data_IF_020168256257
#
_entry.id   IF_020168256257
#
_cell.length_a   1.000
_cell.length_b   1.000
_cell.length_c   1.000
_cell.angle_alpha   90.00
_cell.angle_beta   90.00
_cell.angle_gamma   90.00
#
_symmetry.space_group_name_H-M   'P 1'
#
loop_
_entity.id
_entity.type
_entity.pdbx_description
1 polymer ?
#
# COMPACT_ATOMS: atom_id res chain seq x y z
N UNK A 1 42.24 -1.62 -1.06
CA UNK A 1 41.55 -1.92 -1.62
C UNK A 1 41.08 -3.25 -1.30
N UNK A 2 39.44 -3.73 -0.76
CA UNK A 2 39.45 -5.26 -0.46
C UNK A 2 39.44 -6.00 -1.28
N UNK A 3 39.97 -7.33 -0.01
CA UNK A 3 40.28 -8.60 -0.90
C UNK A 3 39.16 -9.17 -1.72
N UNK A 4 39.04 -9.66 -2.50
CA UNK A 4 38.21 -10.56 -3.55
C UNK A 4 37.01 -11.65 -2.14
N UNK A 5 36.36 -11.19 -2.30
CA UNK A 5 35.03 -12.31 -1.51
C UNK A 5 35.73 -13.70 -2.13
N UNK A 6 35.83 -14.88 -1.36
CA UNK A 6 36.25 -16.05 -1.51
C UNK A 6 35.48 -16.66 -2.11
N UNK A 7 35.56 -17.50 -2.61
CA UNK A 7 34.51 -18.65 -3.67
C UNK A 7 33.43 -18.70 -3.41
N UNK A 8 33.38 -19.37 -1.88
CA UNK A 8 32.25 -19.69 -1.28
C UNK A 8 31.45 -18.50 -0.86
N UNK A 9 31.70 -17.56 -0.79
CA UNK A 9 31.43 -15.81 -0.27
C UNK A 9 30.37 -15.45 -0.89
N UNK A 10 31.48 -15.56 -2.82
CA UNK A 10 30.52 -14.95 -3.84
C UNK A 10 29.16 -15.69 -4.02
N UNK A 11 29.23 -17.23 -3.92
CA UNK A 11 28.13 -17.66 -4.15
C UNK A 11 27.05 -17.42 -2.96
N UNK A 12 27.33 -17.28 -1.90
CA UNK A 12 26.22 -16.88 -0.22
C UNK A 12 25.61 -15.45 -0.97
N UNK A 13 26.76 -14.47 -1.50
CA UNK A 13 25.61 -13.14 -2.13
C UNK A 13 25.02 -13.62 -3.35
N UNK A 14 25.45 -14.28 -4.47
CA UNK A 14 24.64 -14.22 -4.82
C UNK A 14 23.28 -15.54 -4.66
N UNK A 15 23.47 -15.92 -3.73
CA UNK A 15 21.93 -16.57 -3.67
C UNK A 15 21.12 -15.65 -2.40
N UNK A 16 21.85 -14.75 -1.63
CA UNK A 16 21.16 -13.49 -0.63
C UNK A 16 20.77 -12.44 -1.78
N UNK A 17 21.31 -12.22 -2.69
CA UNK A 17 20.77 -11.47 -3.88
C UNK A 17 19.16 -12.37 -4.90
N UNK A 18 19.65 -13.30 -4.95
CA UNK A 18 18.28 -14.35 -5.39
C UNK A 18 17.18 -14.30 -4.54
N UNK A 19 16.94 -14.34 -3.32
CA UNK A 19 16.30 -14.02 -2.19
C UNK A 19 15.65 -13.02 -2.18
N UNK A 20 16.50 -11.54 -1.98
CA UNK A 20 16.06 -10.30 -2.38
C UNK A 20 15.28 -9.89 -3.63
N UNK A 21 15.56 -9.98 -4.67
CA UNK A 21 14.90 -10.61 -6.03
C UNK A 21 13.58 -11.04 -5.73
N UNK A 22 13.17 -12.22 -4.93
CA UNK A 22 12.03 -12.60 -4.66
C UNK A 22 10.92 -11.88 -4.38
N UNK A 23 10.96 -10.20 -3.59
CA UNK A 23 10.54 -9.22 -3.50
C UNK A 23 9.84 -8.07 -4.41
N UNK A 24 10.40 -8.28 -5.84
CA UNK A 24 9.80 -7.82 -6.55
C UNK A 24 8.55 -8.95 -7.54
N UNK A 25 8.27 -9.64 -6.78
CA UNK A 25 7.68 -11.05 -7.31
C UNK A 25 6.18 -11.39 -5.97
N UNK A 26 6.57 -10.64 -4.89
CA UNK A 26 5.79 -10.54 -3.86
C UNK A 26 4.87 -9.18 -4.02
N UNK A 27 3.38 -9.70 -4.23
CA UNK A 27 2.68 -8.22 -4.45
C UNK A 27 2.45 -8.09 -2.92
N UNK A 28 2.18 -6.87 -2.62
CA UNK A 28 1.67 -5.94 -1.54
C UNK A 28 -0.12 -7.05 -1.41
N UNK A 29 -0.16 -7.87 -0.35
CA UNK A 29 -1.18 -8.50 -0.23
C UNK A 29 -2.61 -7.99 0.38
N UNK A 30 -2.71 -6.94 0.61
CA UNK A 30 -3.44 -6.07 0.94
C UNK A 30 -4.19 -5.36 -0.72
N UNK A 31 -3.69 -4.89 -1.26
CA UNK A 31 -3.94 -4.40 -2.65
C UNK A 31 -4.37 -5.89 -3.33
N UNK A 32 -3.87 -6.75 -3.33
CA UNK A 32 -4.52 -8.04 -3.56
C UNK A 32 -5.98 -8.68 -3.28
N UNK A 33 -6.19 -8.79 -2.10
CA UNK A 33 -7.22 -8.73 -1.68
C UNK A 33 -8.41 -7.72 -1.32
N UNK A 34 -7.63 -6.39 -2.13
CA UNK A 34 -8.99 -5.79 -2.52
C UNK A 34 -8.84 -5.63 -4.42
N UNK A 35 -8.58 -6.87 -5.06
CA UNK A 35 -8.83 -7.00 -6.33
C UNK A 35 -7.65 -5.67 -7.43
N UNK A 36 -7.01 -5.16 -6.76
CA UNK A 36 -6.44 -4.13 -7.25
C UNK A 36 -5.39 -4.96 -8.59
N UNK A 37 -5.71 -4.28 -9.80
CA UNK A 37 -5.27 -4.56 -11.31
C UNK A 37 -3.78 -4.76 -10.98
N UNK A 38 -2.39 -5.34 -11.18
CA UNK A 38 -1.46 -5.42 -11.00
C UNK A 38 -0.66 -4.84 -9.37
N UNK A 39 -1.44 -5.06 -8.69
CA UNK A 39 -0.89 -4.75 -7.82
C UNK A 39 1.03 -4.22 -7.38
N UNK A 40 1.56 -3.31 -6.73
CA UNK A 40 3.01 -2.86 -6.51
C UNK A 40 3.33 -4.33 -6.03
N UNK A 41 4.80 -4.72 -5.82
CA UNK A 41 5.80 -5.43 -5.41
C UNK A 41 6.26 -5.11 -4.17
N UNK A 42 6.23 -5.78 -3.21
CA UNK A 42 7.09 -5.43 -1.59
C UNK A 42 8.24 -4.54 -1.99
N UNK A 43 8.77 -4.60 -2.90
CA UNK A 43 10.18 -4.00 -3.04
C UNK A 43 9.78 -2.07 -3.99
N UNK A 44 8.82 -2.06 -4.41
CA UNK A 44 7.98 -1.24 -4.90
C UNK A 44 7.46 0.04 -4.00
N UNK A 45 6.81 -0.96 -2.75
CA UNK A 45 6.70 -0.24 -1.53
C UNK A 45 8.53 0.55 -0.48
N UNK A 46 8.86 -0.27 -0.29
CA UNK A 46 10.39 -0.05 0.27
C UNK A 46 10.99 0.99 -0.53
N UNK A 47 11.14 1.17 -2.03
CA UNK A 47 12.02 1.25 -2.68
C UNK A 47 11.15 3.30 -2.76
N UNK A 48 10.09 3.24 -2.80
CA UNK A 48 9.01 5.17 -2.53
C UNK A 48 9.29 5.07 -0.76
N UNK A 49 9.22 4.14 -0.10
CA UNK A 49 9.82 4.44 1.00
C UNK A 49 11.11 5.39 1.65
N UNK A 50 12.14 4.78 1.08
CA UNK A 50 13.50 4.82 0.79
C UNK A 50 13.86 6.10 0.37
N UNK A 51 12.72 6.45 -1.02
CA UNK A 51 13.13 8.22 -1.22
C UNK A 51 11.62 9.17 -0.49
N UNK A 52 11.01 8.47 0.14
CA UNK A 52 10.34 9.41 1.25
C UNK A 52 11.18 9.37 1.96
N UNK A 53 11.97 8.54 2.84
CA UNK A 53 12.89 8.83 3.57
C UNK A 53 14.03 9.61 3.66
N UNK A 54 14.14 9.91 2.34
CA UNK A 54 15.56 10.75 1.97
C UNK A 54 14.90 12.29 2.37
N UNK A 55 13.52 12.40 1.09
CA UNK A 55 12.98 14.05 1.25
C UNK A 55 12.53 14.26 2.29
N UNK A 56 11.79 13.94 3.11
CA UNK A 56 10.90 14.37 4.31
C UNK A 56 12.03 14.70 5.40
N UNK A 57 11.76 16.02 5.32
CA UNK A 57 13.19 17.07 6.47
C UNK A 57 12.91 16.19 8.23
N UNK A 58 14.07 16.11 8.60
CA UNK A 58 14.14 16.44 9.93
C UNK A 58 15.19 16.46 10.38
N UNK A 59 15.55 17.35 11.63
CA UNK A 59 16.98 18.14 11.37
C UNK A 59 18.04 16.54 12.79
N UNK A 60 16.83 16.65 13.64
CA UNK A 60 16.88 15.42 14.12
C UNK A 60 16.99 13.77 14.55
N UNK A 61 16.89 13.45 12.79
CA UNK A 61 16.90 11.84 12.76
C UNK A 61 18.07 11.92 12.12
N UNK A 62 18.70 10.78 11.62
CA UNK A 62 20.43 10.60 10.64
C UNK A 62 19.10 9.65 10.00
N UNK A 63 19.57 10.47 8.51
CA UNK A 63 18.41 10.05 7.02
C UNK A 63 18.57 8.93 6.58
N UNK A 64 20.10 8.92 6.69
CA UNK A 64 20.77 7.68 5.94
C UNK A 64 20.02 6.10 6.66
N UNK A 65 20.26 6.70 7.75
CA UNK A 65 19.83 5.46 8.96
C UNK A 65 18.34 4.86 8.46
N UNK A 66 17.25 6.39 8.69
CA UNK A 66 16.35 5.99 8.11
C UNK A 66 15.95 5.22 6.54
N UNK A 67 16.74 5.58 5.55
CA UNK A 67 16.88 4.94 3.97
C UNK A 67 17.10 3.71 4.31
N UNK A 68 17.85 3.22 5.32
CA UNK A 68 18.44 1.59 5.62
C UNK A 68 16.86 1.17 6.21
N UNK A 69 16.78 1.23 7.21
CA UNK A 69 15.76 0.67 7.81
C UNK A 69 14.48 0.75 6.52
N UNK A 70 14.15 1.80 5.97
CA UNK A 70 13.06 1.51 5.07
C UNK A 70 13.37 0.36 3.75
N UNK A 71 14.63 0.19 4.01
CA UNK A 71 15.39 -0.58 2.24
C UNK A 71 15.06 -2.14 3.30
N UNK A 72 14.55 -1.94 4.37
CA UNK A 72 15.43 -3.71 5.21
C UNK A 72 14.14 -4.01 5.92
N UNK A 73 13.60 -3.44 6.23
CA UNK A 73 12.41 -3.75 7.11
C UNK A 73 10.78 -5.01 6.61
N UNK A 74 10.87 -5.06 5.58
CA UNK A 74 10.44 -6.27 5.02
C UNK A 74 11.22 -7.18 4.46
N UNK A 75 12.41 -6.91 4.33
CA UNK A 75 13.24 -7.72 3.61
C UNK A 75 13.05 -9.61 3.82
N UNK A 76 12.34 -9.64 5.50
CA UNK A 76 11.62 -11.02 5.69
C UNK A 76 10.92 -11.81 4.25
N UNK A 77 9.89 -10.99 3.84
CA UNK A 77 8.55 -11.03 3.53
C UNK A 77 9.23 -11.65 1.83
N UNK A 78 10.58 -11.95 1.48
CA UNK A 78 11.10 -12.41 0.66
C UNK A 78 11.27 -14.02 0.91
N UNK A 79 10.75 -14.90 1.95
CA UNK A 79 10.51 -16.15 2.52
C UNK A 79 9.22 -16.26 2.88
N UNK A 80 8.81 -15.17 3.38
CA UNK A 80 7.77 -15.18 4.28
C UNK A 80 5.93 -14.91 3.81
N UNK A 81 6.47 -14.44 2.40
CA UNK A 81 5.56 -13.58 1.93
C UNK A 81 4.98 -12.77 2.67
N UNK A 82 4.33 -11.45 2.68
CA UNK A 82 3.42 -10.28 2.74
C UNK A 82 2.60 -11.13 3.53
N UNK A 83 2.22 -10.69 5.08
CA UNK A 83 1.04 -11.21 5.97
C UNK A 83 0.28 -9.78 6.33
N UNK A 84 -0.88 -10.11 5.73
CA UNK A 84 -2.00 -8.91 5.93
C UNK A 84 -2.63 -9.52 7.08
N UNK A 85 -3.29 -8.25 7.25
CA UNK A 85 -4.24 -8.34 8.68
C UNK A 85 -5.71 -9.44 8.31
N UNK A 86 -6.07 -9.75 7.15
CA UNK A 86 -6.94 -10.87 7.08
C UNK A 86 -6.06 -12.05 6.97
N UNK A 87 -4.79 -12.65 6.77
CA UNK A 87 -4.60 -13.74 7.36
C UNK A 87 -4.56 -14.46 8.55
N UNK A 88 -4.94 -13.63 9.60
CA UNK A 88 -5.38 -13.83 10.57
C UNK A 88 -4.17 -14.79 11.46
N UNK A 89 -3.21 -14.06 11.19
CA UNK A 89 -1.98 -14.75 11.77
C UNK A 89 -1.72 -13.60 13.15
N UNK A 90 -1.26 -14.91 14.67
CA UNK A 90 -0.96 -13.82 15.07
C UNK A 90 0.06 -13.51 15.29
N UNK A 91 0.19 -12.27 16.05
CA UNK A 91 1.71 -11.00 16.18
C UNK A 91 2.72 -11.64 16.83
N UNK A 92 2.55 -12.66 17.58
CA UNK A 92 3.88 -13.19 17.61
C UNK A 92 4.06 -14.40 17.36
N UNK A 93 3.49 -14.95 16.07
CA UNK A 93 3.84 -15.92 14.70
C UNK A 93 4.19 -15.17 14.04
N UNK A 94 3.54 -14.33 13.45
CA UNK A 94 4.15 -13.42 12.17
C UNK A 94 5.82 -12.73 12.58
N UNK A 95 5.92 -12.38 14.03
CA UNK A 95 7.10 -11.98 14.26
C UNK A 95 8.25 -13.19 14.01
N UNK A 96 7.96 -14.25 14.80
CA UNK A 96 8.74 -15.15 15.06
C UNK A 96 8.76 -16.03 13.47
N UNK A 97 7.99 -15.84 12.02
CA UNK A 97 8.63 -16.53 11.29
C UNK A 97 9.67 -15.08 10.49
N UNK A 98 9.34 -14.00 10.73
CA UNK A 98 9.79 -13.16 9.90
C UNK A 98 11.42 -12.76 10.66
N UNK A 99 11.30 -13.29 12.62
CA UNK A 99 12.90 -13.58 12.75
C UNK A 99 13.43 -14.33 11.99
N UNK A 100 12.52 -15.48 11.69
CA UNK A 100 13.76 -17.04 11.70
C UNK A 100 14.59 -16.77 10.04
N UNK A 101 13.05 -16.21 9.21
CA UNK A 101 13.39 -15.53 7.64
C UNK A 101 14.93 -14.63 7.67
N UNK A 102 14.64 -13.83 8.55
CA UNK A 102 15.84 -12.88 8.55
C UNK A 102 16.97 -13.33 9.26
N UNK A 103 17.33 -14.44 10.16
CA UNK A 103 18.02 -15.27 10.41
C UNK A 103 18.79 -15.94 9.31
N UNK A 104 18.12 -16.86 8.64
CA UNK A 104 18.22 -17.22 7.06
C UNK A 104 19.28 -16.96 6.47
N UNK A 105 18.43 -15.28 5.63
CA UNK A 105 19.07 -14.32 5.02
C UNK A 105 20.17 -13.61 5.36
N UNK A 106 20.55 -13.14 6.76
CA UNK A 106 21.76 -12.27 7.07
C UNK A 106 22.61 -13.81 7.34
N UNK A 107 22.53 -15.05 7.42
CA UNK A 107 23.77 -16.04 7.55
C UNK A 107 24.47 -16.11 6.21
N UNK A 108 23.57 -15.73 5.22
CA UNK A 108 24.51 -15.93 3.85
C UNK A 108 25.29 -14.60 3.65
N UNK A 109 25.88 -13.62 4.51
CA UNK A 109 26.10 -12.27 4.18
C UNK A 109 27.81 -12.62 5.56
N UNK A 110 28.54 -12.04 4.94
CA UNK A 110 29.80 -11.62 6.32
C UNK A 110 29.32 -11.28 7.60
N UNK A 111 29.94 -11.32 8.58
CA UNK A 111 29.45 -11.29 10.37
C UNK A 111 29.11 -9.47 10.16
N UNK A 112 29.87 -9.06 10.01
CA UNK A 112 29.42 -7.25 10.13
C UNK A 112 28.06 -6.56 8.86
N UNK A 113 28.03 -7.14 8.14
CA UNK A 113 26.67 -7.17 7.06
C UNK A 113 25.60 -7.76 7.48
N UNK A 114 25.63 -9.03 8.28
CA UNK A 114 24.69 -9.68 9.00
C UNK A 114 24.24 -9.47 10.23
N UNK A 115 25.43 -8.92 10.92
CA UNK A 115 25.12 -8.12 11.93
C UNK A 115 24.30 -6.40 11.93
N UNK A 116 24.76 -5.95 10.64
CA UNK A 116 23.64 -4.32 10.64
C UNK A 116 22.61 -4.68 9.66
N UNK A 117 22.21 -5.46 9.63
CA UNK A 117 21.11 -5.78 8.30
C UNK A 117 19.95 -6.40 9.52
N UNK A 118 20.01 -7.61 9.98
CA UNK A 118 19.74 -8.47 11.47
C UNK A 118 19.49 -6.78 12.75
N UNK A 119 20.02 -6.53 13.19
CA UNK A 119 19.79 -5.43 13.83
C UNK A 119 18.98 -3.69 13.21
N UNK A 120 18.66 -3.31 12.11
CA UNK A 120 18.25 -2.76 11.48
C UNK A 120 17.12 -2.98 11.28
N UNK A 121 16.32 -4.48 10.66
CA UNK A 121 14.75 -5.54 10.97
C UNK A 121 14.52 -4.92 12.08
N UNK A 122 15.46 -5.32 13.33
CA UNK A 122 15.13 -5.69 14.90
C UNK A 122 14.83 -3.99 15.27
N UNK A 123 15.23 -3.37 14.64
CA UNK A 123 15.42 -1.76 15.75
C UNK A 123 13.59 -1.56 14.43
N UNK A 124 13.57 -1.59 13.61
CA UNK A 124 12.20 -1.45 13.06
C UNK A 124 10.93 -2.09 14.25
N UNK A 125 11.45 -3.52 13.88
CA UNK A 125 10.28 -4.40 14.69
C UNK A 125 9.92 -3.84 16.49
N UNK A 126 11.17 -3.50 16.54
CA UNK A 126 10.66 -3.13 18.51
C UNK A 126 10.62 -1.50 18.14
N UNK A 127 11.01 -0.76 17.53
CA UNK A 127 10.37 0.58 17.10
C UNK A 127 11.26 1.32 18.31
N UNK A 128 12.97 0.79 18.06
CA UNK A 128 12.70 1.39 19.65
C UNK A 128 13.96 2.47 19.31
N UNK A 129 13.71 3.11 17.66
CA UNK A 129 14.52 4.79 17.49
C UNK A 129 13.84 5.31 16.98
N UNK A 130 14.38 6.85 17.17
CA UNK A 130 12.90 8.40 16.12
C UNK A 130 12.96 8.06 15.10
N UNK A 131 14.22 7.35 14.25
CA UNK A 131 14.29 6.72 12.75
C UNK A 131 13.12 5.12 12.96
N UNK A 132 13.23 4.34 13.40
CA UNK A 132 12.01 3.41 13.35
C UNK A 132 11.05 4.14 13.50
N UNK A 133 10.62 4.46 14.60
CA UNK A 133 9.05 5.65 14.52
C UNK A 133 8.62 6.26 13.04
N UNK A 134 9.43 7.08 13.16
CA UNK A 134 9.64 7.93 11.71
C UNK A 134 9.48 6.98 10.05
N UNK A 135 9.76 5.82 9.98
CA UNK A 135 10.16 5.37 9.15
C UNK A 135 8.69 4.08 9.28
N UNK A 136 7.63 3.94 10.16
CA UNK A 136 6.83 3.70 10.55
C UNK A 136 5.82 4.36 10.17
N UNK A 137 6.17 5.76 10.01
CA UNK A 137 4.79 6.45 9.67
C UNK A 137 5.08 6.92 8.31
N UNK A 138 6.05 6.83 7.64
CA UNK A 138 6.27 6.57 6.25
C UNK A 138 5.89 5.47 5.34
N UNK A 139 6.51 4.09 5.98
CA UNK A 139 5.15 2.77 5.88
C UNK A 139 3.58 3.07 5.73
N UNK A 140 3.34 3.99 7.05
CA UNK A 140 1.86 3.93 6.55
C UNK A 140 1.27 5.43 5.78
N UNK A 141 2.05 6.19 5.57
CA UNK A 141 1.74 7.24 4.51
C UNK A 141 2.28 7.01 3.12
N UNK A 142 3.12 6.36 2.75
CA UNK A 142 3.19 5.62 1.63
C UNK A 142 1.99 4.51 1.24
N UNK A 143 1.53 3.70 2.18
CA UNK A 143 0.19 3.15 2.03
C UNK A 143 -1.13 3.83 1.24
N UNK A 144 -1.43 4.92 1.91
CA UNK A 144 -2.61 5.22 1.82
C UNK A 144 -2.33 6.39 0.49
N UNK A 145 -0.84 6.66 0.48
CA UNK A 145 -0.91 7.58 -0.47
C UNK A 145 -1.01 6.39 -2.22
N UNK A 146 -0.30 4.74 -1.97
CA UNK A 146 -0.88 4.29 -3.09
C UNK A 146 -2.47 3.86 -3.08
N UNK A 147 -3.22 4.03 -2.29
CA UNK A 147 -4.37 4.08 -2.02
C UNK A 147 -5.36 4.52 -3.26
N UNK A 148 -4.93 5.75 -2.53
CA UNK A 148 -5.83 7.08 -3.48
C UNK A 148 -5.10 6.89 -5.02
N UNK A 149 -3.71 6.58 -5.76
CA UNK A 149 -3.77 6.39 -7.12
C UNK A 149 -4.25 5.63 -7.78
N UNK A 150 -4.36 4.14 -6.55
CA UNK A 150 -5.09 2.59 -7.37
C UNK A 150 -6.55 3.31 -7.01
N UNK A 151 -7.02 4.27 -6.35
CA UNK A 151 -8.24 4.76 -6.59
C UNK A 151 -8.16 5.63 -8.09
N UNK A 152 -7.42 6.43 -8.12
CA UNK A 152 -7.74 7.52 -9.30
C UNK A 152 -7.39 6.58 -10.79
N UNK A 153 -6.46 5.37 -10.63
CA UNK A 153 -6.42 4.21 -11.50
C UNK A 153 -7.28 3.82 -11.98
N UNK A 154 -8.11 3.14 -11.01
CA UNK A 154 -9.45 2.66 -11.32
C UNK A 154 -10.86 3.26 -11.71
N UNK A 155 -11.02 4.93 -11.68
CA UNK A 155 -11.84 5.96 -11.39
C UNK A 155 -12.79 5.13 -10.50
N UNK A 156 -12.34 4.57 -9.32
CA UNK A 156 -13.09 4.65 -8.04
C UNK A 156 -13.32 5.54 -6.71
N UNK A 157 -13.30 6.50 -7.07
CA UNK A 157 -12.90 7.47 -5.70
C UNK A 157 -13.12 6.81 -4.48
N UNK A 158 -13.12 6.82 -3.19
CA UNK A 158 -13.10 6.27 -2.07
C UNK A 158 -13.19 4.70 -2.05
N UNK A 159 -12.97 3.99 -2.95
CA UNK A 159 -13.08 2.36 -2.97
C UNK A 159 -12.46 1.72 -1.71
N UNK A 160 -11.13 2.30 -1.51
CA UNK A 160 -10.01 1.58 -0.79
C UNK A 160 -9.97 2.46 1.07
N UNK A 161 -10.88 3.13 1.25
CA UNK A 161 -11.09 4.02 2.25
C UNK A 161 -10.96 2.50 3.82
N UNK A 162 -10.92 1.78 3.74
CA UNK A 162 -10.53 1.31 4.80
C UNK A 162 -9.03 1.25 5.25
N UNK A 163 -7.80 1.30 4.29
CA UNK A 163 -6.78 1.68 4.74
C UNK A 163 -6.46 2.98 5.13
N UNK A 164 -7.48 4.20 4.68
CA UNK A 164 -7.46 5.60 5.47
C UNK A 164 -7.70 5.13 7.12
N UNK A 165 -9.10 4.46 7.24
CA UNK A 165 -9.52 4.51 8.22
C UNK A 165 -8.71 3.56 9.24
N UNK A 166 -7.65 2.74 8.67
CA UNK A 166 -6.65 1.54 9.57
C UNK A 166 -5.40 3.00 9.64
N UNK A 167 -5.09 3.74 9.51
CA UNK A 167 -4.13 4.91 9.76
C UNK A 167 -4.35 6.05 10.69
N UNK A 168 -5.86 6.22 11.16
CA UNK A 168 -6.46 7.39 11.71
C UNK A 168 -5.49 7.36 13.06
N UNK A 169 -5.22 8.10 13.34
CA UNK A 169 -4.52 8.47 14.65
C UNK A 169 -2.91 8.29 14.90
N UNK A 170 -2.43 7.50 13.55
CA UNK A 170 -1.20 7.34 13.67
C UNK A 170 -0.05 8.00 13.47
N UNK A 171 -0.67 8.94 12.91
CA UNK A 171 0.75 10.07 12.20
C UNK A 171 1.02 11.25 13.39
N UNK A 172 2.41 11.61 13.61
CA UNK A 172 2.60 12.62 14.94
C UNK A 172 3.66 12.78 14.53
N UNK A 173 4.75 12.81 13.61
CA UNK A 173 5.84 13.60 12.73
C UNK A 173 5.18 14.66 12.65
N UNK A 174 5.74 15.70 12.57
CA UNK A 174 5.08 17.03 11.85
C UNK A 174 4.97 17.28 10.37
N UNK A 175 5.91 16.54 9.57
CA UNK A 175 5.71 17.04 7.92
C UNK A 175 5.52 15.36 7.38
N UNK A 176 5.24 14.76 8.23
CA UNK A 176 4.40 13.54 7.38
C UNK A 176 3.28 13.69 7.92
N UNK A 177 2.45 14.47 8.92
CA UNK A 177 1.43 14.99 9.32
C UNK A 177 0.70 15.58 8.34
N UNK A 178 1.43 16.85 7.94
CA UNK A 178 1.10 17.58 7.49
C UNK A 178 1.25 17.20 5.76
N UNK A 179 1.70 16.35 5.36
CA UNK A 179 1.94 15.58 3.78
C UNK A 179 0.43 14.77 3.85
N UNK A 180 -0.02 14.01 4.95
CA UNK A 180 -1.20 13.50 5.10
C UNK A 180 -2.11 13.98 5.07
N UNK A 181 -2.37 15.17 5.53
CA UNK A 181 -3.59 16.60 5.73
C UNK A 181 -3.50 16.90 4.36
N UNK A 182 -2.58 17.18 2.97
CA UNK A 182 -2.46 17.25 1.73
C UNK A 182 -3.25 16.31 1.05
N UNK A 183 -2.74 15.10 1.57
CA UNK A 183 -3.47 13.99 0.52
C UNK A 183 -4.72 13.67 0.81
N UNK A 184 -4.98 13.52 2.45
CA UNK A 184 -6.65 13.42 2.70
C UNK A 184 -7.47 14.78 1.97
N UNK A 185 -7.00 15.99 1.87
CA UNK A 185 -7.52 17.25 1.44
C UNK A 185 -7.76 16.45 0.00
N UNK A 186 -6.82 16.57 -1.06
CA UNK A 186 -7.17 16.13 -2.34
C UNK A 186 -7.87 15.15 -2.56
N UNK A 187 -7.47 13.71 -1.91
CA UNK A 187 -8.47 12.93 -2.21
C UNK A 187 -10.19 13.28 -2.06
N UNK A 188 -10.52 13.77 -0.46
CA UNK A 188 -11.73 14.32 -0.38
C UNK A 188 -12.53 15.10 -1.37
N UNK A 189 -11.62 15.97 -1.82
CA UNK A 189 -11.97 17.19 -2.82
C UNK A 189 -11.90 15.88 -3.89
N UNK A 190 -11.47 14.92 -4.77
CA UNK A 190 -11.71 14.31 -5.83
C UNK A 190 -13.18 13.37 -5.36
N UNK A 191 -13.48 12.83 -4.22
CA UNK A 191 -14.31 12.27 -3.83
C UNK A 191 -15.62 13.12 -4.10
N UNK A 192 -15.79 14.00 -3.59
CA UNK A 192 -16.69 14.78 -3.72
C UNK A 192 -16.94 15.39 -5.22
N UNK A 193 -15.92 15.47 -5.87
CA UNK A 193 -16.58 16.35 -7.35
C UNK A 193 -16.84 14.91 -8.42
N UNK A 194 -16.62 13.80 -8.12
CA UNK A 194 -16.91 12.74 -8.94
C UNK A 194 -18.50 12.15 -8.36
N UNK A 195 -18.67 12.48 -7.07
CA UNK A 195 -20.35 12.41 -6.63
C UNK A 195 -20.98 13.09 -7.30
N UNK A 196 -20.67 14.40 -7.41
CA UNK A 196 -21.56 15.55 -8.39
C UNK A 196 -21.71 15.02 -9.71
N UNK A 197 -21.00 14.83 -10.22
CA UNK A 197 -21.23 14.48 -11.78
C UNK A 197 -22.02 13.06 -11.69
N UNK A 198 -22.09 12.32 -10.69
CA UNK A 198 -22.77 11.24 -10.92
C UNK A 198 -24.41 11.83 -10.96
N UNK A 199 -25.16 11.85 -12.49
CA UNK A 199 -26.86 12.18 -11.91
C UNK A 199 -27.15 11.33 -11.27
N UNK A 200 -28.13 12.19 -10.14
CA UNK A 200 -28.77 11.81 -8.67
C UNK A 200 -30.28 10.85 -10.18
N UNK A 201 -29.84 9.64 -9.94
CA UNK A 201 -31.12 8.59 -10.66
C UNK A 201 -32.43 8.98 -9.22
N UNK A 202 -33.09 9.89 -8.60
CA UNK A 202 -34.17 9.78 -8.00
C UNK A 202 -35.62 10.16 -8.38
N UNK A 203 -36.20 8.84 -8.94
CA UNK A 203 -37.04 8.41 -8.46
C UNK A 203 -37.47 7.01 -10.21
N UNK A 204 -37.73 6.14 -9.50
CA UNK A 204 -37.97 4.75 -9.90
C UNK A 204 -39.51 5.25 -9.97
N UNK A 205 -40.11 5.56 -11.14
CA UNK A 205 -41.54 5.50 -11.51
C UNK A 205 -41.80 4.07 -12.62
N UNK A 206 -42.54 3.01 -11.77
CA UNK A 206 -42.55 1.90 -12.31
C UNK A 206 -44.03 2.46 -12.69
N UNK A 207 -44.08 2.37 -14.22
CA UNK A 207 -45.44 2.56 -15.08
C UNK A 207 -45.61 1.14 -15.35
N UNK A 208 -47.02 0.25 -14.95
CA UNK A 208 -47.19 -0.83 -15.40
C UNK A 208 -48.24 -0.76 -16.55
N UNK A 209 -47.76 -1.08 -17.98
CA UNK A 209 -48.51 -1.16 -19.12
C UNK A 209 -48.23 -2.31 -19.74
N UNK A 210 -49.52 -3.05 -19.88
CA UNK A 210 -49.24 -4.33 -20.25
C UNK A 210 -48.09 -5.39 -20.12
N UNK A 211 -47.97 -5.24 -18.92
CA UNK A 211 -46.72 -6.33 -18.37
C UNK A 211 -44.90 -6.31 -19.01
N UNK A 212 -44.55 -5.05 -19.17
CA UNK A 212 -43.67 -4.76 -19.48
C UNK A 212 -43.25 -3.78 -18.62
N UNK A 213 -41.94 -3.75 -17.53
CA UNK A 213 -41.30 -3.13 -16.56
C UNK A 213 -40.57 -1.77 -17.73
N UNK A 214 -41.01 -0.85 -17.67
CA UNK A 214 -40.12 0.25 -18.47
C UNK A 214 -39.03 1.08 -17.26
N UNK A 215 -38.30 1.14 -17.02
CA UNK A 215 -37.06 1.81 -16.40
C UNK A 215 -37.01 3.39 -17.37
N UNK A 216 -37.22 4.20 -17.16
CA UNK A 216 -36.96 5.38 -17.48
C UNK A 216 -36.49 6.51 -16.44
N UNK A 217 -35.43 6.54 -16.53
CA UNK A 217 -34.57 7.55 -15.73
C UNK A 217 -34.37 8.90 -15.82
N UNK A 218 -34.86 10.13 -15.49
CA UNK A 218 -34.79 11.14 -15.64
C UNK A 218 -33.73 11.89 -15.43
N UNK A 219 -33.18 12.70 -15.67
CA UNK A 219 -31.97 13.52 -14.75
C UNK A 219 -32.81 14.80 -14.73
N UNK A 220 -32.71 15.26 -13.24
CA UNK A 220 -33.85 16.71 -12.53
C UNK A 220 -32.67 17.83 -13.06
N UNK A 221 -31.84 17.86 -13.10
CA UNK A 221 -30.75 19.07 -13.20
C UNK A 221 -30.68 19.61 -14.65
N UNK A 222 -31.26 20.17 -15.93
CA UNK A 222 -30.65 20.78 -16.75
C UNK A 222 -32.58 21.16 -17.44
N UNK A 223 -32.92 22.50 -17.94
CA UNK A 223 -33.69 23.03 -18.47
C UNK A 223 -33.72 22.85 -19.96
N UNK A 224 -32.12 21.98 -20.75
CA UNK A 224 -32.21 21.57 -21.70
C UNK A 224 -31.14 20.15 -22.21
N UNK A 225 -31.72 19.38 -21.16
CA UNK A 225 -30.91 17.69 -21.74
C UNK A 225 -31.81 16.69 -22.69
N UNK A 226 -30.92 17.02 -24.05
CA UNK A 226 -31.51 15.81 -25.00
C UNK A 226 -32.10 14.41 -24.83
N UNK A 227 -32.63 13.97 -24.94
CA UNK A 227 -32.88 12.81 -24.60
C UNK A 227 -31.57 11.58 -24.73
N UNK A 228 -31.17 11.39 -23.62
CA UNK A 228 -29.97 9.99 -23.58
C UNK A 228 -31.25 8.79 -23.35
N UNK A 229 -31.39 7.74 -24.47
CA UNK A 229 -32.34 6.81 -24.19
C UNK A 229 -31.43 5.76 -23.71
N UNK A 230 -31.01 5.29 -22.79
CA UNK A 230 -30.04 4.18 -22.70
C UNK A 230 -31.35 2.17 -22.66
N UNK A 231 -30.87 1.87 -23.37
CA UNK A 231 -31.60 0.80 -23.94
C UNK A 231 -31.07 -0.61 -22.73
N UNK A 232 -31.28 -0.97 -21.86
CA UNK A 232 -30.64 -2.12 -20.86
C UNK A 232 -31.89 -3.21 -21.08
N UNK A 233 -32.02 -4.31 -21.80
CA UNK A 233 -32.43 -5.20 -21.92
C UNK A 233 -32.07 -6.34 -20.61
N UNK A 234 -33.53 -6.47 -19.62
CA UNK A 234 -33.48 -6.83 -18.43
C UNK A 234 -34.67 -8.52 -18.57
N UNK A 235 -34.34 -9.72 -19.02
CA UNK A 235 -34.56 -10.80 -19.46
C UNK A 235 -34.92 -11.26 -17.41
N UNK A 236 -35.67 -11.04 -17.22
CA UNK A 236 -36.57 -11.90 -16.00
C UNK A 236 -37.07 -13.13 -16.28
N UNK A 237 -35.96 -13.98 -15.97
CA UNK A 237 -36.53 -15.31 -16.26
C UNK A 237 -36.73 -15.74 -14.23
N UNK A 238 -38.03 -16.37 -14.42
CA UNK A 238 -38.80 -16.53 -13.64
C UNK A 238 -37.79 -17.83 -12.86
#
# INVERSE_FOLDING_TARGET
MAAPISGHGAQNLLQFLRLVEQLKRVPCTGWAYRNVQKPESVSGHMYRMAFMALVTKDEHLNKDRCVRLALVHDLAECIVGDIAPADNIPKEEKHRREEEAMKQLTQLLPEDLRKELYELWKEYETQSSAEAKSVKQLDQCEMILQASEYEDLENKPGRLQDFYDSTAGNFSHPEIAQLVSELEAERNAHIVSHTREMPSCNKHFIFLFHGIVFCHCWSVDSPDSKELVYWSHVRLTF
#
